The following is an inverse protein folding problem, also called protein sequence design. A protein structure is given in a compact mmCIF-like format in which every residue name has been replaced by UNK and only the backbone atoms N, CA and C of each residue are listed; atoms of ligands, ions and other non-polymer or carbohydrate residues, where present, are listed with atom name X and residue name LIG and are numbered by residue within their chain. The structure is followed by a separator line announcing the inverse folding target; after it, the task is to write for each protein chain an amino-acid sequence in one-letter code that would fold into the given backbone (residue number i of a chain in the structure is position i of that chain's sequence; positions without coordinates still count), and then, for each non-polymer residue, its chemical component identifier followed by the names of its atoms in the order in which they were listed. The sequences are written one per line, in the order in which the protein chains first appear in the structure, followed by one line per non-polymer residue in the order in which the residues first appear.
data_IF_807425495546
#
_entry.id   IF_807425495546
#
_cell.length_a   1.000
_cell.length_b   1.000
_cell.length_c   1.000
_cell.angle_alpha   90.00
_cell.angle_beta   90.00
_cell.angle_gamma   90.00
#
_symmetry.space_group_name_H-M   'P 1'
#
loop_
_entity.id
_entity.type
_entity.pdbx_description
1 polymer ?
#
# COMPACT_ATOMS: atom_id res chain seq x y z
N UNK A 1 2.07 -0.39 14.45
CA UNK A 1 0.95 -0.15 13.16
C UNK A 1 1.63 -0.26 11.88
N UNK A 2 0.59 -0.03 10.88
CA UNK A 2 0.85 -0.09 9.31
C UNK A 2 1.47 1.58 9.14
N UNK A 3 2.67 1.54 8.32
CA UNK A 3 3.12 2.97 7.87
C UNK A 3 1.57 3.09 6.30
N UNK A 4 1.01 3.89 6.07
CA UNK A 4 -0.34 4.56 5.31
C UNK A 4 0.66 5.60 4.44
N UNK A 5 0.08 5.43 3.27
CA UNK A 5 0.12 6.50 2.12
C UNK A 5 -1.17 7.35 2.41
N UNK A 6 -1.91 6.93 3.20
CA UNK A 6 -3.18 8.05 3.36
C UNK A 6 -2.88 8.84 4.26
N UNK A 7 -3.27 10.20 3.65
CA UNK A 7 -3.44 11.24 4.50
C UNK A 7 -3.83 11.51 5.85
N UNK A 8 -3.56 12.26 6.96
CA UNK A 8 -4.39 12.32 8.19
C UNK A 8 -5.88 12.44 8.52
N UNK A 9 -6.57 12.91 7.73
CA UNK A 9 -7.95 13.27 7.35
C UNK A 9 -8.67 11.94 6.66
N UNK A 10 -8.32 10.81 6.25
CA UNK A 10 -8.78 9.67 5.71
C UNK A 10 -8.90 8.34 7.29
N UNK A 11 -9.72 8.59 7.95
CA UNK A 11 -9.80 8.60 9.10
C UNK A 11 -11.19 7.05 9.19
N UNK A 12 -12.05 7.16 8.09
CA UNK A 12 -13.50 6.22 8.17
C UNK A 12 -14.67 6.93 8.71
N UNK A 13 -14.26 7.94 9.01
CA UNK A 13 -15.71 8.49 9.92
C UNK A 13 -17.05 8.21 9.21
N UNK A 14 -16.61 8.68 8.02
CA UNK A 14 -18.32 8.46 6.93
C UNK A 14 -18.81 6.66 6.61
N UNK A 15 -17.91 5.83 7.03
CA UNK A 15 -18.17 4.12 6.90
C UNK A 15 -18.89 4.56 8.32
N UNK A 16 -18.42 4.83 9.62
CA UNK A 16 -18.62 4.43 10.96
C UNK A 16 -20.14 5.13 10.48
N UNK A 17 -20.30 6.50 10.65
CA UNK A 17 -21.42 7.42 10.50
C UNK A 17 -22.67 5.82 9.67
N UNK A 18 -22.42 5.82 8.45
CA UNK A 18 -22.85 4.96 7.39
C UNK A 18 -23.69 3.83 8.19
N UNK A 19 -22.57 2.97 9.04
CA UNK A 19 -22.66 1.38 9.77
C UNK A 19 -24.35 1.69 11.28
N UNK A 20 -23.08 3.18 11.84
CA UNK A 20 -24.40 3.52 12.95
C UNK A 20 -25.94 3.41 12.47
N UNK A 21 -25.82 3.91 11.24
CA UNK A 21 -27.23 4.15 10.45
C UNK A 21 -28.07 2.75 9.88
N UNK A 22 -27.28 1.34 10.44
CA UNK A 22 -27.64 0.21 9.96
C UNK A 22 -27.64 0.01 8.12
N UNK A 23 -26.59 1.00 7.87
CA UNK A 23 -25.68 0.78 6.32
C UNK A 23 -24.68 -0.81 6.32
N UNK A 24 -25.11 -1.42 5.78
CA UNK A 24 -24.13 -3.00 5.49
C UNK A 24 -23.05 -2.37 4.90
N UNK A 25 -21.73 -3.05 5.44
CA UNK A 25 -20.09 -2.96 4.69
C UNK A 25 -19.90 -4.31 4.07
N UNK A 26 -18.76 -4.53 3.07
CA UNK A 26 -18.82 -5.22 2.48
C UNK A 26 -17.02 -5.23 2.31
N UNK A 27 -16.56 -6.50 2.88
CA UNK A 27 -14.99 -6.93 2.66
C UNK A 27 -14.00 -5.91 3.85
N UNK A 28 -14.28 -5.26 4.07
CA UNK A 28 -13.64 -4.39 5.20
C UNK A 28 -12.51 -4.93 5.74
N UNK A 29 -12.29 -6.01 5.60
CA UNK A 29 -10.89 -7.04 6.01
C UNK A 29 -10.05 -6.74 4.78
N UNK A 30 -10.13 -6.22 3.64
CA UNK A 30 -9.55 -6.33 2.51
C UNK A 30 -8.83 -4.78 1.85
N UNK A 31 -7.52 -5.05 2.60
CA UNK A 31 -6.39 -4.18 3.08
C UNK A 31 -5.69 -4.19 1.99
N UNK A 32 -5.55 -3.15 1.22
CA UNK A 32 -3.83 -3.25 -0.19
C UNK A 32 -3.04 -2.65 0.45
N UNK A 33 -1.71 -2.77 0.07
CA UNK A 33 -0.75 -2.46 0.79
C UNK A 33 -0.14 -1.58 -0.93
N UNK A 34 1.06 -0.74 -0.72
CA UNK A 34 1.77 -0.08 -1.67
C UNK A 34 3.54 -0.68 -1.73
N UNK A 35 3.61 -1.57 -2.48
CA UNK A 35 5.28 -2.10 -2.41
C UNK A 35 6.01 -1.11 -2.25
N UNK A 36 6.14 0.01 -2.68
CA UNK A 36 7.17 1.03 -3.03
C UNK A 36 6.84 2.60 -1.80
N UNK A 37 6.68 2.64 -0.90
CA UNK A 37 6.72 3.60 -0.20
C UNK A 37 8.11 4.12 0.98
N UNK A 38 7.77 5.65 1.37
CA UNK A 38 9.20 6.12 1.73
C UNK A 38 8.36 5.86 3.61
N UNK A 39 9.17 4.95 4.01
CA UNK A 39 9.19 3.82 5.23
C UNK A 39 8.48 4.82 6.36
N UNK A 40 9.44 5.68 6.75
CA UNK A 40 8.88 7.25 7.78
C UNK A 40 8.00 7.89 7.42
N UNK A 41 8.46 8.17 6.34
CA UNK A 41 7.12 9.34 6.30
C UNK A 41 5.74 8.94 5.49
N UNK A 42 5.35 7.83 5.48
CA UNK A 42 4.65 6.69 4.27
C UNK A 42 4.09 7.57 2.94
N UNK A 43 5.18 8.38 2.61
CA UNK A 43 4.82 8.94 1.10
C UNK A 43 5.30 7.86 -0.06
N UNK A 44 4.41 7.92 -0.98
CA UNK A 44 3.87 7.02 -2.08
C UNK A 44 5.20 7.23 -2.82
N UNK A 45 6.36 6.46 -3.29
CA UNK A 45 6.95 6.09 -4.43
C UNK A 45 5.86 5.51 -5.67
N UNK A 46 6.03 6.52 -6.95
CA UNK A 46 5.26 5.97 -8.10
C UNK A 46 5.34 4.59 -8.39
N UNK A 47 4.13 4.26 -8.86
CA UNK A 47 4.75 2.56 -9.36
C UNK A 47 5.41 2.86 -10.75
N UNK A 48 5.47 4.03 -11.76
CA UNK A 48 6.03 4.06 -13.42
C UNK A 48 7.51 4.34 -12.38
N UNK A 49 8.26 4.46 -11.44
CA UNK A 49 9.71 4.25 -11.00
C UNK A 49 9.88 2.25 -11.39
N UNK A 50 8.99 1.49 -10.81
CA UNK A 50 9.23 0.36 -10.77
C UNK A 50 8.98 0.03 -12.52
N UNK A 51 8.19 0.66 -13.14
CA UNK A 51 7.39 0.73 -14.78
C UNK A 51 8.79 1.24 -15.92
N UNK A 52 9.90 1.94 -15.04
CA UNK A 52 11.00 2.57 -15.99
C UNK A 52 11.96 2.18 -15.23
N UNK A 53 12.02 0.81 -14.96
CA UNK A 53 13.72 -0.01 -14.61
C UNK A 53 13.95 0.35 -13.88
N UNK A 54 13.53 0.86 -12.53
CA UNK A 54 13.51 0.49 -10.95
C UNK A 54 14.16 -0.97 -10.52
N UNK A 55 15.01 -1.15 -10.23
CA UNK A 55 15.21 -2.42 -9.48
C UNK A 55 14.83 -2.51 -7.98
N UNK A 56 14.42 -3.34 -7.61
CA UNK A 56 14.51 -3.78 -5.91
C UNK A 56 14.93 -4.43 -5.37
N UNK A 57 16.41 -4.04 -4.51
CA UNK A 57 17.49 -5.01 -3.94
C UNK A 57 17.38 -4.79 -2.47
N UNK A 58 17.34 -5.89 -1.90
CA UNK A 58 18.14 -6.44 -0.42
C UNK A 58 18.96 -5.26 0.49
N UNK A 59 19.08 -5.55 1.20
CA UNK A 59 20.00 -4.69 2.14
C UNK A 59 21.47 -5.32 1.70
N UNK A 60 21.95 -6.31 1.15
CA UNK A 60 23.41 -6.36 0.29
C UNK A 60 22.89 -5.92 -1.28
N UNK A 61 22.45 -5.58 -1.24
CA UNK A 61 22.13 -4.91 -2.63
C UNK A 61 22.07 -5.82 -4.01
N UNK A 62 21.22 -6.52 -3.92
CA UNK A 62 21.07 -8.19 -4.73
C UNK A 62 19.39 -8.03 -5.16
N UNK A 63 18.95 -7.93 -5.99
CA UNK A 63 17.87 -8.02 -6.35
C UNK A 63 17.29 -8.94 -6.13
N UNK A 64 16.31 -9.16 -5.83
CA UNK A 64 15.06 -9.84 -5.01
C UNK A 64 13.57 -10.19 -5.91
N UNK A 65 13.23 -9.20 -6.47
CA UNK A 65 11.69 -9.73 -6.78
C UNK A 65 11.83 -9.37 -8.29
N UNK A 66 10.70 -9.26 -9.61
CA UNK A 66 10.25 -8.82 -10.61
C UNK A 66 9.05 -8.08 -10.42
N UNK A 67 9.97 -6.32 -10.55
CA UNK A 67 9.14 -4.61 -10.16
C UNK A 67 7.97 -5.04 -11.11
N UNK A 68 7.74 -5.56 -12.22
CA UNK A 68 6.62 -5.64 -12.98
C UNK A 68 5.62 -6.45 -12.49
N UNK A 69 5.78 -7.20 -11.14
CA UNK A 69 4.89 -8.20 -10.83
C UNK A 69 3.66 -7.58 -10.42
N UNK A 70 2.15 -8.31 -10.06
CA UNK A 70 1.47 -7.38 -9.67
C UNK A 70 1.79 -6.96 -8.35
N UNK A 71 0.89 -6.14 -7.27
CA UNK A 71 1.16 -5.27 -6.58
C UNK A 71 1.41 -6.55 -5.42
N UNK A 72 0.50 -7.53 -5.39
CA UNK A 72 0.57 -8.49 -4.29
C UNK A 72 1.67 -9.50 -3.96
N UNK A 73 2.40 -9.56 -5.55
CA UNK A 73 3.08 -10.57 -5.65
C UNK A 73 4.42 -9.80 -4.82
N UNK A 74 4.79 -8.48 -5.67
CA UNK A 74 5.71 -7.21 -5.28
C UNK A 74 5.85 -6.84 -3.63
N UNK A 75 4.65 -6.89 -3.32
CA UNK A 75 4.47 -6.92 -1.50
C UNK A 75 4.63 -7.63 -0.71
N UNK A 76 4.51 -9.09 -1.18
CA UNK A 76 5.21 -10.19 -0.81
C UNK A 76 6.58 -10.62 -0.62
N UNK A 77 7.29 -10.39 -1.57
CA UNK A 77 8.92 -10.61 -2.07
C UNK A 77 9.70 -9.87 -0.96
#
# INVERSE_FOLDING_TARGET
GYVTTSGPGITGDGVLMAQELGAGTVDMDQIQVHPTVHQEEGILIGEAVRGEGAILVDGQGQRFTNELGTRDVVSQA
#
